data_IF_060235893998
#
_entry.id   IF_060235893998
#
_cell.length_a   1.000
_cell.length_b   1.000
_cell.length_c   1.000
_cell.angle_alpha   90.00
_cell.angle_beta   90.00
_cell.angle_gamma   90.00
#
_symmetry.space_group_name_H-M   'P 1'
#
loop_
_entity.id
_entity.type
_entity.pdbx_description
1 polymer ?
#
# COMPACT_ATOMS: atom_id res chain seq x y z
N UNK A 1 -33.59 -7.07 -5.86
CA UNK A 1 -32.73 -6.37 -6.15
C UNK A 1 -32.99 -6.39 -7.85
N UNK A 2 -33.00 -6.20 -8.51
CA UNK A 2 -32.99 -6.39 -9.81
C UNK A 2 -31.32 -6.66 -10.48
N UNK A 3 -30.30 -7.11 -11.22
CA UNK A 3 -29.37 -6.96 -11.71
C UNK A 3 -28.73 -5.38 -12.02
N UNK A 4 -29.41 -4.49 -12.90
CA UNK A 4 -29.47 -3.14 -13.22
C UNK A 4 -28.93 -2.38 -11.40
N UNK A 5 -29.63 -2.54 -10.67
CA UNK A 5 -29.27 -1.82 -9.48
C UNK A 5 -28.64 -2.62 -8.75
N UNK A 6 -28.11 -3.93 -8.44
CA UNK A 6 -26.93 -4.27 -7.86
C UNK A 6 -25.51 -4.13 -8.63
N UNK A 7 -25.78 -3.62 -9.51
CA UNK A 7 -24.54 -3.33 -11.11
C UNK A 7 -24.20 -1.83 -10.53
N UNK A 8 -25.09 -0.80 -10.16
CA UNK A 8 -24.56 0.65 -10.14
C UNK A 8 -24.78 0.74 -8.65
N UNK A 9 -25.12 0.02 -7.85
CA UNK A 9 -24.49 0.35 -6.47
C UNK A 9 -22.95 -0.28 -6.18
N UNK A 10 -22.47 -1.31 -6.89
CA UNK A 10 -21.03 -1.43 -6.30
C UNK A 10 -20.48 -0.52 -6.79
N UNK A 11 -20.29 0.64 -7.27
CA UNK A 11 -19.38 1.38 -7.63
C UNK A 11 -20.02 2.95 -8.15
N UNK A 12 -21.11 3.08 -8.55
CA UNK A 12 -21.61 4.63 -9.05
C UNK A 12 -22.00 5.39 -7.60
N UNK A 13 -22.12 5.11 -6.82
CA UNK A 13 -21.24 6.22 -5.78
C UNK A 13 -22.99 5.57 -4.74
N UNK A 14 -22.58 6.06 -3.30
CA UNK A 14 -23.77 5.61 -2.19
C UNK A 14 -24.97 6.50 -2.14
N UNK A 15 -24.40 7.41 -2.80
CA UNK A 15 -25.91 8.42 -2.77
C UNK A 15 -26.37 9.28 -3.54
N UNK A 16 -26.42 8.24 -4.73
CA UNK A 16 -27.34 8.24 -5.72
C UNK A 16 -29.01 7.41 -5.98
N UNK A 17 -28.60 6.06 -5.37
CA UNK A 17 -29.27 4.56 -5.77
C UNK A 17 -30.46 4.54 -4.62
N UNK A 18 -30.17 5.43 -3.66
CA UNK A 18 -31.02 4.57 -2.15
C UNK A 18 -30.19 4.75 -1.11
N UNK A 19 -30.90 4.18 0.01
CA UNK A 19 -29.89 4.04 1.37
C UNK A 19 -29.77 2.68 1.20
N UNK A 20 -28.38 2.47 1.21
CA UNK A 20 -27.69 0.75 1.65
C UNK A 20 -28.14 0.47 2.99
N UNK A 21 -28.70 -0.73 3.81
CA UNK A 21 -28.79 -0.90 4.69
C UNK A 21 -28.00 -1.99 5.25
N UNK A 22 -27.67 -3.29 4.46
CA UNK A 22 -26.66 -4.17 4.57
C UNK A 22 -25.64 -4.30 3.20
N UNK A 23 -24.93 -4.92 3.20
CA UNK A 23 -23.83 -5.77 2.45
C UNK A 23 -23.91 -7.32 2.80
N UNK A 24 -23.82 -7.89 1.68
CA UNK A 24 -23.61 -9.48 1.66
C UNK A 24 -22.36 -9.86 1.01
N UNK A 25 -21.48 -9.79 2.05
CA UNK A 25 -19.90 -10.15 1.48
C UNK A 25 -19.99 -11.16 1.01
N UNK A 26 -18.62 -11.63 0.61
CA UNK A 26 -18.14 -12.90 0.18
C UNK A 26 -16.42 -13.17 0.63
N UNK A 27 -16.22 -13.79 1.74
CA UNK A 27 -15.29 -14.00 2.22
C UNK A 27 -14.15 -14.71 0.90
N UNK A 28 -12.96 -14.15 1.20
CA UNK A 28 -11.79 -14.89 0.48
C UNK A 28 -11.04 -15.16 1.17
N UNK A 29 -10.08 -16.27 0.52
CA UNK A 29 -9.50 -16.98 1.44
C UNK A 29 -7.82 -16.38 1.39
N UNK A 30 -7.16 -16.59 2.68
CA UNK A 30 -5.97 -15.81 2.93
C UNK A 30 -5.12 -16.90 3.53
N UNK A 31 -3.59 -16.61 3.13
CA UNK A 31 -2.75 -17.96 4.58
C UNK A 31 -2.75 -16.75 5.58
N UNK A 32 -2.61 -18.23 6.43
CA UNK A 32 -2.14 -17.53 7.71
C UNK A 32 -1.28 -17.30 8.21
N UNK A 33 -0.03 -16.99 7.25
CA UNK A 33 1.21 -16.33 7.05
C UNK A 33 1.17 -15.58 6.03
N UNK A 34 1.38 -14.29 6.45
CA UNK A 34 1.67 -13.28 5.36
C UNK A 34 3.35 -12.54 5.28
N UNK A 35 3.81 -11.77 4.48
CA UNK A 35 4.56 -11.00 4.85
C UNK A 35 4.63 -9.55 4.07
N UNK A 36 5.63 -8.48 5.12
CA UNK A 36 4.88 -7.20 5.05
C UNK A 36 6.60 -6.57 5.00
N UNK A 37 6.92 -5.76 4.36
CA UNK A 37 7.87 -4.54 4.62
C UNK A 37 7.97 -3.31 4.41
N UNK A 38 8.34 -1.94 4.88
CA UNK A 38 8.72 -0.46 4.48
C UNK A 38 9.63 -0.47 3.69
N UNK A 39 10.43 -0.44 2.66
CA UNK A 39 12.06 -0.20 2.92
C UNK A 39 11.42 1.67 2.48
N UNK A 40 12.43 2.51 3.14
CA UNK A 40 12.26 3.90 2.72
C UNK A 40 13.40 4.17 1.97
N UNK A 41 13.79 5.10 1.00
CA UNK A 41 14.11 5.99 0.26
C UNK A 41 14.17 7.27 0.21
N UNK A 42 15.20 7.88 0.54
CA UNK A 42 15.16 9.87 0.23
C UNK A 42 16.11 9.81 -1.08
N UNK A 43 15.95 10.88 -1.32
CA UNK A 43 16.38 11.60 -2.75
C UNK A 43 18.06 11.70 -2.78
N UNK A 44 18.19 11.44 -1.60
CA UNK A 44 19.80 11.31 -1.81
C UNK A 44 20.54 9.59 -1.40
N UNK A 45 19.23 8.65 -1.55
CA UNK A 45 19.31 7.64 -1.30
C UNK A 45 18.95 7.07 -3.42
N UNK A 46 18.44 7.57 -4.28
CA UNK A 46 18.36 7.42 -5.75
C UNK A 46 16.78 6.80 -5.84
N UNK A 47 16.01 7.60 -4.54
CA UNK A 47 14.18 7.32 -4.73
C UNK A 47 14.00 7.30 -5.88
N UNK A 48 14.20 8.73 -6.24
CA UNK A 48 13.63 8.85 -7.68
C UNK A 48 13.57 8.07 -9.09
N UNK A 49 14.82 7.57 -8.72
CA UNK A 49 15.11 6.11 -9.96
C UNK A 49 14.38 5.00 -9.68
N UNK A 50 14.41 4.88 -8.43
CA UNK A 50 13.93 4.00 -7.70
C UNK A 50 12.27 3.76 -7.93
N UNK A 51 11.60 4.77 -7.95
CA UNK A 51 10.17 5.10 -7.56
C UNK A 51 10.01 5.16 -9.51
N UNK A 52 10.46 5.25 -10.46
CA UNK A 52 10.63 5.71 -11.75
C UNK A 52 11.03 3.82 -12.60
N UNK A 53 11.38 3.37 -11.74
CA UNK A 53 11.79 1.79 -11.94
C UNK A 53 10.57 1.14 -11.06
N UNK A 54 10.01 1.30 -10.29
CA UNK A 54 8.59 1.14 -9.71
C UNK A 54 7.44 0.83 -11.09
N UNK A 55 7.24 2.03 -11.34
CA UNK A 55 6.39 2.52 -12.59
C UNK A 55 6.29 1.07 -13.38
N UNK A 56 7.43 0.60 -14.05
CA UNK A 56 7.55 -0.13 -14.81
C UNK A 56 7.39 -1.99 -14.58
N UNK A 57 7.64 -2.38 -13.48
CA UNK A 57 6.91 -3.44 -12.94
C UNK A 57 5.90 -3.41 -12.05
N UNK A 58 5.85 -2.06 -10.95
CA UNK A 58 4.68 -2.92 -10.04
C UNK A 58 3.32 -3.61 -10.71
N UNK A 59 2.53 -3.27 -12.05
CA UNK A 59 2.01 -3.97 -12.67
C UNK A 59 1.99 -5.32 -13.30
N UNK A 60 3.37 -5.85 -12.91
CA UNK A 60 4.11 -6.91 -13.53
C UNK A 60 4.10 -7.98 -12.64
N UNK A 61 3.72 -7.30 -11.08
CA UNK A 61 4.29 -8.44 -9.91
C UNK A 61 4.05 -9.53 -9.99
N UNK A 62 4.13 -10.65 -9.21
CA UNK A 62 3.43 -11.89 -9.14
C UNK A 62 1.65 -11.43 -8.41
N UNK A 63 0.85 -12.09 -8.47
CA UNK A 63 -0.58 -11.55 -7.85
C UNK A 63 -0.23 -11.80 -6.66
N UNK A 64 0.29 -12.34 -5.77
CA UNK A 64 0.40 -12.66 -4.37
C UNK A 64 1.06 -10.85 -3.56
N UNK A 65 1.73 -10.07 -4.67
CA UNK A 65 2.49 -9.58 -3.96
C UNK A 65 2.12 -8.17 -4.34
N UNK A 66 1.92 -7.09 -3.31
CA UNK A 66 1.19 -6.04 -3.62
C UNK A 66 2.22 -4.72 -2.94
N UNK A 67 2.47 -3.73 -3.70
CA UNK A 67 3.45 -2.68 -3.33
C UNK A 67 3.32 -1.44 -3.77
N UNK A 68 2.54 -0.53 -2.38
CA UNK A 68 2.68 1.09 -2.71
C UNK A 68 3.62 1.58 -2.35
N UNK A 69 3.76 2.89 -3.23
CA UNK A 69 5.01 4.08 -2.47
C UNK A 69 3.74 4.96 -1.48
N UNK A 70 4.37 5.25 -0.71
CA UNK A 70 3.82 6.31 -0.19
C UNK A 70 5.46 7.46 -0.18
N UNK A 71 4.74 8.75 -0.99
CA UNK A 71 5.73 10.34 -0.89
C UNK A 71 5.99 10.90 -0.12
N UNK A 72 6.36 11.54 0.61
CA UNK A 72 6.18 12.59 2.00
C UNK A 72 7.00 13.05 2.19
N UNK A 73 7.13 14.12 3.02
CA UNK A 73 8.29 15.18 3.13
C UNK A 73 8.84 14.61 4.71
N UNK A 74 9.79 14.91 4.96
CA UNK A 74 10.77 14.48 5.84
C UNK A 74 11.84 15.60 6.42
N UNK A 75 12.00 15.35 7.55
CA UNK A 75 13.00 16.21 8.35
C UNK A 75 14.50 15.31 8.37
N UNK A 76 15.16 16.00 7.57
CA UNK A 76 16.63 15.53 7.41
C UNK A 76 17.20 16.15 8.65
N UNK A 77 18.80 15.17 8.68
CA UNK A 77 19.68 15.83 9.70
C UNK A 77 20.55 17.51 9.83
N UNK A 78 19.70 18.12 10.65
CA UNK A 78 20.18 19.50 10.53
C UNK A 78 18.82 20.90 9.79
N UNK A 79 17.92 20.86 10.32
CA UNK A 79 17.11 22.09 10.17
C UNK A 79 16.26 22.12 8.59
N UNK A 80 16.90 20.74 8.06
CA UNK A 80 16.51 20.82 6.45
C UNK A 80 15.44 19.69 6.24
N UNK A 81 14.78 19.45 4.78
CA UNK A 81 13.80 18.48 4.84
C UNK A 81 13.77 18.10 3.61
N UNK A 82 14.05 16.96 3.37
CA UNK A 82 14.20 15.92 2.34
C UNK A 82 12.79 15.43 2.16
N UNK A 83 12.72 14.94 0.41
CA UNK A 83 11.59 13.93 -0.18
C UNK A 83 11.96 12.12 0.37
N UNK A 84 10.73 11.86 1.02
CA UNK A 84 10.91 10.01 1.14
C UNK A 84 10.03 9.21 0.47
N UNK A 85 10.57 8.27 -0.16
CA UNK A 85 9.46 7.60 -0.73
C UNK A 85 9.25 6.15 0.09
N UNK A 86 8.28 5.76 0.50
CA UNK A 86 8.25 4.46 1.52
C UNK A 86 7.28 3.51 0.45
N UNK A 87 8.43 2.30 0.14
CA UNK A 87 8.05 1.10 -0.04
C UNK A 87 7.09 -0.07 0.34
N UNK A 88 6.08 0.41 0.29
CA UNK A 88 5.40 -0.78 1.60
C UNK A 88 4.49 -1.56 0.75
N UNK A 89 4.90 -2.59 1.73
CA UNK A 89 4.23 -3.88 0.83
C UNK A 89 3.25 -4.86 1.57
N UNK A 90 2.48 -5.87 0.99
CA UNK A 90 1.92 -7.26 1.73
C UNK A 90 2.18 -8.12 0.56
N UNK A 91 2.79 -9.42 0.92
CA UNK A 91 2.88 -10.47 0.13
C UNK A 91 2.06 -11.75 0.82
N UNK A 92 1.45 -12.29 -0.03
CA UNK A 92 0.57 -13.29 0.74
C UNK A 92 1.26 -14.77 0.37
N UNK A 93 2.52 -14.45 1.27
CA UNK A 93 3.02 -15.98 1.48
C UNK A 93 4.41 -15.62 1.92
N UNK A 94 5.21 -16.23 2.36
CA UNK A 94 6.52 -16.36 3.34
C UNK A 94 7.81 -15.85 2.25
N UNK A 95 8.35 -15.47 3.64
CA UNK A 95 9.74 -14.42 3.11
C UNK A 95 10.47 -15.43 1.99
N UNK A 96 10.82 -16.46 2.30
CA UNK A 96 11.96 -17.42 1.32
C UNK A 96 10.78 -17.51 0.37
N UNK A 97 9.71 -17.31 -0.16
CA UNK A 97 8.94 -16.87 -1.29
C UNK A 97 9.18 -15.38 -1.84
N UNK A 98 9.26 -14.74 -1.45
CA UNK A 98 9.06 -13.23 -1.74
C UNK A 98 10.50 -12.82 -2.01
N UNK A 99 11.49 -13.27 -1.25
CA UNK A 99 12.91 -12.48 -1.97
C UNK A 99 13.11 -13.34 -3.25
N UNK A 100 13.19 -14.16 -3.66
CA UNK A 100 13.67 -14.79 -4.92
C UNK A 100 12.63 -13.91 -6.29
N UNK A 101 11.54 -13.51 -5.59
CA UNK A 101 10.36 -12.76 -6.67
C UNK A 101 11.13 -11.37 -6.75
N UNK A 102 11.44 -10.44 -5.29
CA UNK A 102 11.90 -9.73 -5.40
C UNK A 102 13.27 -9.44 -5.97
N UNK A 103 14.42 -10.20 -5.78
CA UNK A 103 15.39 -10.43 -7.12
C UNK A 103 15.46 -10.51 -7.92
N UNK A 104 14.27 -10.99 -8.58
CA UNK A 104 13.99 -11.13 -10.28
C UNK A 104 13.40 -9.55 -10.72
N UNK A 105 11.90 -9.47 -9.76
CA UNK A 105 11.30 -8.46 -10.75
C UNK A 105 11.74 -6.81 -10.28
N UNK A 106 12.59 -6.78 -9.26
CA UNK A 106 12.42 -5.59 -8.70
C UNK A 106 13.79 -5.45 -7.60
N UNK A 107 14.88 -5.85 -8.15
CA UNK A 107 16.37 -5.60 -7.14
C UNK A 107 16.61 -4.79 -6.94
N UNK A 108 16.30 -3.70 -7.41
CA UNK A 108 16.68 -2.18 -7.34
C UNK A 108 15.94 -1.73 -6.13
N UNK A 109 15.33 -2.22 -5.20
CA UNK A 109 14.57 -1.72 -4.19
C UNK A 109 16.27 -2.24 -3.54
N UNK A 110 16.10 -3.43 -2.93
CA UNK A 110 17.32 -3.72 -2.16
C UNK A 110 16.79 -4.44 -1.06
N UNK A 111 15.64 -4.95 -1.42
CA UNK A 111 15.25 -5.83 0.08
C UNK A 111 15.68 -6.60 0.57
N UNK A 112 16.09 -6.61 1.65
CA UNK A 112 16.64 -7.62 2.53
C UNK A 112 15.97 -8.14 3.42
N UNK A 113 16.28 -9.97 3.92
CA UNK A 113 15.08 -10.44 5.51
C UNK A 113 14.59 -9.87 5.88
N UNK A 114 15.90 -8.78 6.68
CA UNK A 114 15.80 -8.40 7.90
C UNK A 114 14.91 -7.06 7.69
N UNK A 115 14.45 -6.53 6.51
CA UNK A 115 13.41 -5.46 6.63
C UNK A 115 12.16 -6.31 5.91
N UNK A 116 12.18 -7.43 6.10
CA UNK A 116 10.37 -8.71 5.97
C UNK A 116 9.83 -9.31 7.48
N UNK A 117 8.73 -8.92 7.68
CA UNK A 117 8.10 -9.51 9.12
C UNK A 117 7.02 -10.19 8.70
N UNK A 118 7.11 -11.37 8.93
CA UNK A 118 5.55 -12.37 9.21
C UNK A 118 4.91 -12.06 10.03
N UNK A 119 3.84 -12.03 9.41
CA UNK A 119 2.73 -12.17 10.56
C UNK A 119 1.12 -12.61 10.40
N UNK A 120 0.15 -12.32 11.33
CA UNK A 120 -1.19 -12.78 10.13
C UNK A 120 -2.11 -11.63 9.44
N UNK A 121 -2.90 -12.24 8.58
CA UNK A 121 -3.31 -10.82 7.72
C UNK A 121 -3.91 -9.87 8.33
N UNK A 122 -4.88 -10.45 9.55
CA UNK A 122 -5.26 -9.44 10.55
C UNK A 122 -4.59 -8.48 11.07
N UNK A 123 -3.05 -8.91 11.44
CA UNK A 123 -1.85 -7.92 11.70
C UNK A 123 -1.50 -7.15 11.14
N UNK A 124 -1.50 -7.65 9.53
CA UNK A 124 -1.43 -6.77 8.56
C UNK A 124 -2.04 -5.31 8.31
N UNK A 125 -3.38 -5.68 8.52
CA UNK A 125 -4.17 -4.74 8.69
C UNK A 125 -3.74 -3.32 9.56
N UNK A 126 -3.26 -3.50 11.00
CA UNK A 126 -2.58 -2.70 11.49
C UNK A 126 -1.55 -2.54 11.50
N UNK A 127 -0.45 -2.77 10.56
CA UNK A 127 0.50 -2.79 10.11
C UNK A 127 0.42 -1.68 8.99
N UNK A 128 -0.50 -1.81 7.94
CA UNK A 128 -0.69 -1.00 6.91
C UNK A 128 -1.55 0.53 7.58
N UNK A 129 -2.32 0.58 8.57
CA UNK A 129 -3.09 1.52 9.17
C UNK A 129 -2.05 2.20 10.12
N UNK A 130 -0.57 1.73 10.21
CA UNK A 130 -0.27 2.26 11.02
C UNK A 130 0.03 2.52 13.06
N UNK A 131 -0.61 0.95 13.41
CA UNK A 131 -0.96 0.65 14.29
C UNK A 131 -0.51 -0.73 14.75
N UNK A 132 1.03 -0.95 14.15
CA UNK A 132 1.70 -2.25 14.42
C UNK A 132 2.17 -2.67 15.79
N UNK A 133 1.74 -1.59 16.84
CA UNK A 133 2.30 -2.05 18.38
C UNK A 133 0.77 -1.98 19.19
N UNK A 134 -0.35 -1.91 18.46
CA UNK A 134 -1.61 -1.75 19.34
C UNK A 134 -2.25 -3.54 19.65
N UNK A 135 -3.30 -3.70 20.21
CA UNK A 135 -4.00 -4.73 20.33
C UNK A 135 -5.10 -4.80 19.41
N UNK A 136 -5.43 -5.88 18.48
CA UNK A 136 -6.38 -6.09 17.24
C UNK A 136 -7.80 -5.18 18.13
N UNK A 137 -8.17 -5.38 19.33
CA UNK A 137 -9.22 -4.80 19.69
C UNK A 137 -8.90 -3.11 19.08
N UNK A 138 -8.40 -2.58 19.04
CA UNK A 138 -8.68 -0.99 18.15
C UNK A 138 -9.19 -0.97 16.70
N UNK A 139 -9.01 -2.24 16.39
CA UNK A 139 -10.52 -2.17 15.18
C UNK A 139 -11.64 -2.59 15.31
N UNK A 140 -11.98 -2.18 16.79
CA UNK A 140 -13.19 -2.03 16.86
C UNK A 140 -13.70 -0.75 17.18
N UNK A 141 -12.70 0.31 17.55
CA UNK A 141 -12.82 1.67 17.92
C UNK A 141 -13.12 2.69 16.44
N UNK A 142 -14.01 3.21 16.75
CA UNK A 142 -15.04 3.94 16.02
C UNK A 142 -14.60 5.86 15.61
N UNK A 143 -13.61 5.97 16.66
CA UNK A 143 -13.58 7.59 16.54
C UNK A 143 -11.98 7.52 15.51
N UNK A 144 -12.37 8.41 14.81
CA UNK A 144 -11.19 8.98 13.73
C UNK A 144 -10.46 9.64 14.84
N UNK A 145 -9.11 9.11 15.39
CA UNK A 145 -8.06 10.15 15.40
C UNK A 145 -7.26 10.90 14.23
N UNK A 146 -7.03 11.85 15.21
CA UNK A 146 -6.00 12.85 14.15
C UNK A 146 -6.61 13.27 13.11
N UNK A 147 -7.91 14.05 13.13
CA UNK A 147 -8.90 14.54 12.13
C UNK A 147 -7.93 16.10 11.60
N UNK A 148 -7.94 16.21 10.32
CA UNK A 148 -6.78 17.27 9.47
C UNK A 148 -7.81 17.99 8.32
N UNK A 149 -7.84 18.94 8.07
CA UNK A 149 -8.22 19.41 7.03
C UNK A 149 -7.05 18.99 6.05
N UNK A 150 -8.22 18.34 4.72
CA UNK A 150 -7.92 17.71 3.57
C UNK A 150 -7.85 18.16 2.36
N UNK A 151 -7.69 18.27 1.63
CA UNK A 151 -7.87 18.04 0.03
C UNK A 151 -7.39 17.24 -0.68
N UNK A 152 -8.02 16.22 -1.05
CA UNK A 152 -7.40 15.68 -1.76
C UNK A 152 -8.38 15.03 -3.67
N UNK A 153 -7.07 15.02 -4.18
CA UNK A 153 -7.17 14.37 -5.85
C UNK A 153 -6.79 13.30 -5.73
N UNK A 154 -7.34 12.60 -7.20
CA UNK A 154 -6.57 11.11 -7.74
C UNK A 154 -6.56 11.35 -8.96
N UNK A 155 -5.57 10.83 -9.81
CA UNK A 155 -5.30 10.61 -11.24
C UNK A 155 -5.28 8.97 -11.82
N UNK A 156 -5.00 8.74 -12.82
CA UNK A 156 -4.52 7.28 -13.36
C UNK A 156 -3.89 7.58 -14.21
N UNK A 157 -2.41 6.59 -14.03
CA UNK A 157 -1.20 6.52 -14.92
C UNK A 157 -1.22 5.46 -16.08
N UNK A 158 -1.54 5.71 -17.50
CA UNK A 158 -1.04 5.04 -18.55
C UNK A 158 0.03 4.73 -18.69
N UNK A 159 0.84 5.66 -18.58
CA UNK A 159 2.50 5.82 -19.15
C UNK A 159 3.10 5.69 -17.75
N UNK A 160 4.40 5.09 -17.57
CA UNK A 160 5.30 5.69 -16.55
C UNK A 160 5.81 7.10 -16.84
N UNK A 161 5.51 8.05 -15.81
CA UNK A 161 6.07 9.67 -15.73
C UNK A 161 7.62 9.71 -16.06
N UNK A 162 8.39 10.48 -16.26
CA UNK A 162 9.36 10.50 -17.08
C UNK A 162 10.16 10.79 -15.38
N UNK A 163 11.15 10.49 -14.93
CA UNK A 163 12.03 10.94 -14.13
C UNK A 163 11.86 12.74 -13.43
N UNK A 164 12.05 13.21 -14.67
CA UNK A 164 12.58 14.97 -14.46
C UNK A 164 11.06 15.36 -13.88
N UNK A 165 9.54 14.31 -14.02
CA UNK A 165 8.19 14.71 -13.62
C UNK A 165 8.31 14.22 -12.23
N UNK A 166 9.27 13.34 -11.72
CA UNK A 166 9.08 13.19 -10.06
C UNK A 166 10.20 13.64 -9.01
N UNK A 167 11.09 14.77 -10.10
CA UNK A 167 11.88 15.69 -9.09
C UNK A 167 10.89 17.48 -8.82
#
# INVERSE_FOLDING_TARGET
MGEDLFWAIRGGGGNTFGVVVAWKINLVEVPSIVTVFTVERTLEQNATEIVHQWQYVAHKFNEDLFIRVIIERVNSSGNTTTIRAAFMSLFLGRVDRLLPLMQESFPELGLTKEDCTEMSWIESVLYFARFSNSSLEILLERTQQNVRYLKAKSDYVQQPMPEVALE
#
